data_IF_336141313890
#
_entry.id   IF_336141313890
#
_cell.length_a   1.000
_cell.length_b   1.000
_cell.length_c   1.000
_cell.angle_alpha   90.00
_cell.angle_beta   90.00
_cell.angle_gamma   90.00
#
_symmetry.space_group_name_H-M   'P 1'
#
loop_
_entity.id
_entity.type
_entity.pdbx_description
1 polymer ?
#
# COMPACT_ATOMS: atom_id res chain seq x y z
N UNK A 1 13.55 -20.95 9.12
CA UNK A 1 12.37 -21.10 9.29
C UNK A 1 11.78 -20.21 9.71
N UNK A 2 10.31 -19.90 8.72
CA UNK A 2 9.88 -18.46 9.02
C UNK A 2 8.51 -18.73 10.28
N UNK A 3 8.97 -17.70 11.43
CA UNK A 3 7.96 -17.48 11.91
C UNK A 3 6.73 -16.10 11.80
N UNK A 4 5.52 -16.54 12.29
CA UNK A 4 4.35 -15.45 12.07
C UNK A 4 3.75 -15.20 13.55
N UNK A 5 3.97 -13.90 13.92
CA UNK A 5 3.72 -13.37 15.22
C UNK A 5 2.38 -12.77 14.96
N UNK A 6 1.98 -12.67 16.21
CA UNK A 6 0.57 -11.87 16.20
C UNK A 6 1.24 -10.43 17.07
N UNK A 7 0.65 -9.20 16.86
CA UNK A 7 1.14 -7.88 17.96
C UNK A 7 0.33 -7.28 17.51
N UNK A 8 0.21 -5.67 18.29
CA UNK A 8 -0.13 -4.52 18.22
C UNK A 8 0.73 -3.27 18.29
N UNK A 9 0.13 -2.31 17.61
CA UNK A 9 0.77 -1.12 17.62
C UNK A 9 -0.40 0.16 18.06
N UNK A 10 -0.17 0.31 19.47
CA UNK A 10 -1.48 1.47 19.69
C UNK A 10 -2.72 0.43 19.17
N UNK A 11 -3.85 0.81 18.41
CA UNK A 11 -4.79 0.31 18.37
C UNK A 11 -4.78 -0.58 16.82
N UNK A 12 -3.69 -0.42 16.33
CA UNK A 12 -2.88 -1.11 14.84
C UNK A 12 -3.05 -2.60 15.11
N UNK A 13 -3.87 -3.72 14.75
CA UNK A 13 -3.06 -5.15 15.03
C UNK A 13 -2.89 -5.78 13.63
N UNK A 14 -1.50 -6.55 13.74
CA UNK A 14 -0.32 -6.93 12.84
C UNK A 14 -0.55 -8.28 12.99
N UNK A 15 0.49 -8.62 11.96
CA UNK A 15 1.07 -9.75 11.80
C UNK A 15 2.71 -9.80 11.22
N UNK A 16 3.56 -10.20 12.07
CA UNK A 16 4.90 -9.70 11.94
C UNK A 16 5.78 -11.23 11.20
N UNK A 17 6.27 -11.42 10.28
CA UNK A 17 6.86 -12.58 10.02
C UNK A 17 8.18 -11.95 9.47
N UNK A 18 9.13 -13.09 9.73
CA UNK A 18 10.73 -13.10 9.84
C UNK A 18 11.25 -14.60 9.88
N UNK A 19 12.41 -14.78 9.60
CA UNK A 19 12.78 -15.96 9.88
C UNK A 19 13.41 -15.80 11.79
N UNK A 20 13.22 -17.12 12.47
CA UNK A 20 13.36 -17.07 13.22
C UNK A 20 14.52 -17.16 13.96
N UNK A 21 16.11 -16.78 13.31
CA UNK A 21 17.00 -16.97 13.77
C UNK A 21 17.65 -15.38 13.17
N UNK A 22 16.30 -14.68 13.19
CA UNK A 22 16.58 -13.08 12.56
C UNK A 22 16.33 -12.42 13.87
N UNK A 23 15.01 -12.55 14.67
CA UNK A 23 14.86 -12.52 15.94
C UNK A 23 15.17 -11.33 16.51
N UNK A 24 14.91 -9.94 16.90
CA UNK A 24 15.54 -8.89 17.60
C UNK A 24 16.36 -8.75 16.73
N UNK A 25 16.74 -8.85 15.40
CA UNK A 25 18.58 -8.24 14.78
C UNK A 25 17.27 -7.09 13.75
N UNK A 26 17.77 -5.72 13.61
CA UNK A 26 18.11 -4.99 13.06
C UNK A 26 17.69 -5.65 11.17
N UNK A 27 16.56 -5.46 10.29
CA UNK A 27 16.49 -6.27 9.18
C UNK A 27 15.76 -5.41 8.51
N UNK A 28 15.75 -5.39 6.82
CA UNK A 28 15.02 -4.26 5.58
C UNK A 28 13.39 -4.73 6.11
N UNK A 29 12.74 -3.75 6.53
CA UNK A 29 11.50 -4.04 6.98
C UNK A 29 10.38 -3.15 5.69
N UNK A 30 9.71 -4.06 5.56
CA UNK A 30 8.64 -4.56 4.19
C UNK A 30 7.03 -4.15 5.03
N UNK A 31 6.34 -3.31 5.17
CA UNK A 31 4.79 -3.24 5.60
C UNK A 31 4.32 -2.85 4.51
N UNK A 32 3.21 -3.76 4.34
CA UNK A 32 2.14 -4.67 3.04
C UNK A 32 0.81 -4.54 3.41
N UNK A 33 0.25 -3.62 2.87
CA UNK A 33 -1.55 -3.34 3.32
C UNK A 33 -2.43 -3.86 2.54
N UNK A 34 -3.18 -4.90 3.03
CA UNK A 34 -4.36 -5.49 2.29
C UNK A 34 -4.97 -4.38 1.57
N UNK A 35 -6.00 -4.99 0.24
CA UNK A 35 -7.24 -4.96 0.25
C UNK A 35 -8.26 -4.21 0.43
N UNK A 36 -9.49 -3.47 0.08
CA UNK A 36 -10.73 -3.38 0.76
C UNK A 36 -11.75 -4.65 1.17
N UNK A 37 -12.33 -5.03 1.95
CA UNK A 37 -12.59 -5.91 2.04
C UNK A 37 -12.10 -7.34 2.69
N UNK A 38 -10.39 -7.13 3.18
CA UNK A 38 -9.93 -8.07 2.83
C UNK A 38 -9.46 -8.23 4.33
N UNK A 39 -7.91 -8.73 4.80
CA UNK A 39 -7.64 -9.28 6.08
C UNK A 39 -6.48 -9.07 5.83
N UNK A 40 -5.20 -9.20 7.01
CA UNK A 40 -3.60 -8.96 6.89
C UNK A 40 -3.12 -10.47 6.72
N UNK A 41 -4.07 -11.63 6.92
CA UNK A 41 -3.83 -13.01 6.89
C UNK A 41 -3.74 -13.27 5.17
N UNK A 42 -4.75 -12.36 4.58
CA UNK A 42 -4.90 -12.89 3.19
C UNK A 42 -3.40 -12.93 2.10
N UNK A 43 -2.81 -11.99 2.84
CA UNK A 43 -1.22 -11.97 2.07
C UNK A 43 -0.16 -12.50 3.01
N UNK A 44 -0.49 -13.83 3.69
CA UNK A 44 0.77 -14.36 4.36
C UNK A 44 1.80 -14.92 2.90
N UNK A 45 1.55 -14.85 2.08
CA UNK A 45 2.33 -15.47 1.19
C UNK A 45 3.54 -14.29 0.64
N UNK A 46 2.94 -13.29 0.24
CA UNK A 46 4.08 -12.07 0.09
C UNK A 46 5.05 -12.01 1.59
N UNK A 47 4.10 -12.11 2.86
CA UNK A 47 5.10 -11.68 3.49
C UNK A 47 5.86 -13.14 4.06
N UNK A 48 5.86 -14.64 4.00
CA UNK A 48 6.59 -15.47 3.95
C UNK A 48 7.56 -15.13 2.88
N UNK A 49 7.49 -14.84 1.48
CA UNK A 49 8.63 -15.06 0.73
C UNK A 49 9.54 -13.84 0.52
N UNK A 50 8.99 -12.81 1.14
CA UNK A 50 10.01 -11.99 1.61
C UNK A 50 11.07 -12.29 3.42
N UNK A 51 10.13 -13.06 3.97
CA UNK A 51 10.90 -13.23 5.79
C UNK A 51 11.58 -14.33 4.84
N UNK A 52 11.87 -15.11 3.81
CA UNK A 52 12.74 -16.20 3.14
C UNK A 52 13.91 -15.61 2.61
N UNK A 53 14.05 -13.88 2.21
CA UNK A 53 15.04 -13.38 1.96
C UNK A 53 15.54 -12.16 3.29
N UNK A 54 14.91 -12.70 3.98
CA UNK A 54 15.89 -11.72 5.58
C UNK A 54 15.32 -10.61 5.80
N UNK A 55 14.12 -10.39 5.64
CA UNK A 55 12.98 -9.36 5.57
C UNK A 55 12.45 -9.77 6.69
N UNK A 56 12.10 -8.29 7.41
CA UNK A 56 10.66 -8.50 8.96
C UNK A 56 9.45 -7.76 7.73
N UNK A 57 9.02 -8.06 8.13
CA UNK A 57 7.66 -7.74 7.29
C UNK A 57 6.08 -7.83 8.28
N UNK A 58 5.76 -6.74 7.74
CA UNK A 58 4.28 -6.61 8.84
C UNK A 58 3.42 -6.24 8.34
N UNK A 59 2.20 -6.92 8.24
CA UNK A 59 0.80 -6.85 7.88
C UNK A 59 -0.38 -6.52 8.45
N UNK A 60 -0.43 -5.08 8.63
CA UNK A 60 -1.34 -4.44 9.22
C UNK A 60 -2.90 -4.81 8.81
N UNK A 61 -3.83 -4.85 9.50
CA UNK A 61 -5.07 -4.51 9.67
C UNK A 61 -5.75 -3.16 9.78
N UNK A 62 -5.91 -2.72 8.52
CA UNK A 62 -6.74 -1.81 8.02
C UNK A 62 -7.97 -1.09 9.08
N UNK A 63 -8.47 0.14 9.12
CA UNK A 63 -9.28 0.49 9.94
C UNK A 63 -10.70 0.20 9.10
N UNK A 64 -11.36 -0.54 10.24
CA UNK A 64 -12.88 -1.18 9.65
C UNK A 64 -12.46 -2.76 9.22
N UNK A 65 -11.52 -3.52 9.30
CA UNK A 65 -11.20 -4.46 8.47
C UNK A 65 -10.62 -5.39 9.38
N UNK A 66 -10.32 -6.63 9.32
CA UNK A 66 -9.80 -7.69 10.46
C UNK A 66 -9.87 -7.70 11.97
N UNK A 67 -9.25 -7.93 12.39
CA UNK A 67 -9.37 -7.77 13.89
C UNK A 67 -9.64 -6.10 14.29
N UNK A 68 -9.95 -5.17 13.42
CA UNK A 68 -10.75 -3.90 14.15
C UNK A 68 -11.80 -3.67 13.47
N UNK A 69 -12.29 -4.82 13.31
CA UNK A 69 -13.70 -4.76 12.76
C UNK A 69 -14.72 -4.74 14.17
N UNK A 70 -15.44 -3.04 14.08
CA UNK A 70 -16.47 -2.72 15.51
C UNK A 70 -17.61 -3.16 15.20
N UNK A 71 -18.25 -3.74 16.62
CA UNK A 71 -19.59 -4.64 16.63
C UNK A 71 -20.87 -3.29 15.74
N UNK A 72 -20.61 -1.84 15.72
CA UNK A 72 -21.39 -1.07 14.42
C UNK A 72 -21.01 -0.13 13.97
N UNK A 73 -20.53 -1.22 12.62
CA UNK A 73 -19.56 0.35 11.71
C UNK A 73 -20.40 0.70 11.49
N UNK A 74 -19.36 2.10 10.92
CA UNK A 74 -20.38 3.08 10.20
C UNK A 74 -21.23 2.65 8.60
N UNK A 75 -22.85 2.99 8.75
CA UNK A 75 -23.54 2.82 7.98
C UNK A 75 -23.42 2.39 6.74
N UNK A 76 -22.50 2.65 5.96
CA UNK A 76 -21.34 2.57 5.34
C UNK A 76 -20.18 2.55 5.12
N UNK A 77 -19.45 1.03 5.02
CA UNK A 77 -17.64 1.29 4.71
C UNK A 77 -17.79 1.62 3.61
N UNK A 78 -18.59 2.02 2.18
CA UNK A 78 -18.20 2.74 1.17
C UNK A 78 -18.08 4.36 1.01
N UNK A 79 -18.55 4.50 1.83
CA UNK A 79 -18.49 6.06 2.32
C UNK A 79 -17.53 6.71 3.30
N UNK A 80 -17.20 5.43 3.56
CA UNK A 80 -15.46 5.49 4.76
C UNK A 80 -14.46 5.15 3.92
N UNK A 81 -14.44 4.90 2.65
CA UNK A 81 -13.16 4.46 1.99
C UNK A 81 -12.36 4.86 2.21
N UNK A 82 -11.98 6.68 2.03
CA UNK A 82 -10.85 7.17 1.79
C UNK A 82 -10.68 8.22 3.57
N UNK A 83 -11.68 7.57 4.20
CA UNK A 83 -11.16 7.98 5.56
C UNK A 83 -10.26 6.72 6.17
N UNK A 84 -10.87 5.25 5.39
CA UNK A 84 -9.44 3.84 6.03
C UNK A 84 -8.54 4.50 5.01
N UNK A 85 -8.21 4.87 3.70
CA UNK A 85 -7.02 5.52 3.06
C UNK A 85 -6.45 6.08 3.93
N UNK A 86 -6.63 7.52 4.27
CA UNK A 86 -6.37 8.23 5.17
C UNK A 86 -5.14 7.87 6.25
N UNK A 87 -6.26 6.96 7.26
CA UNK A 87 -6.03 6.54 8.23
C UNK A 87 -4.86 5.40 8.41
N UNK A 88 -5.10 4.61 6.53
CA UNK A 88 -3.91 3.75 6.48
C UNK A 88 -2.65 4.16 6.34
N UNK A 89 -2.45 5.47 5.45
CA UNK A 89 -1.04 6.13 5.42
C UNK A 89 -1.18 6.60 7.06
N UNK A 90 -1.51 7.04 7.95
CA UNK A 90 -1.04 7.55 9.68
C UNK A 90 -0.37 5.67 9.81
N UNK A 91 -1.21 4.64 9.40
CA UNK A 91 -0.85 3.73 10.32
C UNK A 91 0.54 3.29 9.97
N UNK A 92 0.79 3.70 8.68
CA UNK A 92 2.08 3.02 8.16
C UNK A 92 3.24 4.06 8.74
N UNK A 93 3.09 5.18 9.00
CA UNK A 93 4.21 6.28 10.03
C UNK A 93 4.28 5.75 11.26
N UNK A 94 2.99 5.26 11.86
CA UNK A 94 2.84 4.56 12.92
C UNK A 94 3.60 3.40 13.30
N UNK A 95 3.69 2.51 12.60
CA UNK A 95 4.34 1.43 12.38
C UNK A 95 5.84 1.58 11.98
N UNK A 96 6.23 2.49 11.19
CA UNK A 96 7.20 2.79 10.92
C UNK A 96 8.30 3.34 11.98
N UNK A 97 7.39 4.07 12.95
CA UNK A 97 8.00 5.12 14.03
C UNK A 97 8.55 3.62 15.67
N UNK A 98 7.60 3.49 15.65
CA UNK A 98 7.42 1.31 16.34
C UNK A 98 8.84 1.12 16.21
N UNK A 99 8.96 1.03 14.80
CA UNK A 99 9.84 -0.12 14.17
C UNK A 99 11.23 0.30 14.36
N UNK A 100 11.32 1.59 14.13
CA UNK A 100 12.33 2.62 14.35
C UNK A 100 12.85 2.51 15.95
N UNK A 101 12.07 2.73 16.78
CA UNK A 101 11.59 2.89 18.30
C UNK A 101 12.41 1.55 18.99
N UNK A 102 12.28 0.69 18.51
CA UNK A 102 12.50 -1.21 18.92
C UNK A 102 13.86 -1.61 18.06
N UNK A 103 14.60 -0.75 16.87
CA UNK A 103 15.38 -0.87 16.41
C UNK A 103 15.49 -2.27 15.19
N UNK A 104 14.40 -2.39 14.96
CA UNK A 104 13.84 -3.60 14.37
C UNK A 104 14.27 -3.25 12.59
N UNK A 105 14.34 -1.95 12.30
CA UNK A 105 14.94 -1.63 10.80
C UNK A 105 16.63 -1.78 10.41
N UNK A 106 17.10 -1.69 9.54
CA UNK A 106 18.21 -2.05 9.22
C UNK A 106 18.36 -0.67 8.07
N UNK A 107 19.18 0.76 8.85
CA UNK A 107 20.03 1.39 8.15
C UNK A 107 18.63 2.12 7.42
N UNK A 108 17.56 2.48 8.00
CA UNK A 108 16.18 3.22 7.04
C UNK A 108 15.77 2.58 6.07
N UNK A 109 15.81 0.78 5.59
CA UNK A 109 15.60 0.29 4.64
C UNK A 109 14.17 -0.55 4.32
N UNK A 110 12.89 1.03 4.27
CA UNK A 110 12.02 0.64 4.61
C UNK A 110 11.18 0.79 3.18
N UNK A 111 10.56 -0.46 2.95
CA UNK A 111 9.79 -0.50 1.56
C UNK A 111 8.10 -0.55 2.28
N UNK A 112 7.12 0.15 1.47
CA UNK A 112 5.79 -0.33 1.43
C UNK A 112 5.10 -0.61 0.57
N UNK A 113 4.27 -1.53 0.52
CA UNK A 113 3.36 -1.83 -0.64
C UNK A 113 1.87 -2.56 -0.21
N UNK A 114 1.34 -2.81 -0.97
CA UNK A 114 -0.30 -3.53 -1.05
C UNK A 114 -0.95 -3.95 -2.50
N UNK A 115 -2.12 -4.18 -1.74
CA UNK A 115 -2.84 -4.36 -3.44
C UNK A 115 -4.31 -3.75 -3.10
N UNK A 116 -4.73 -3.23 -4.15
CA UNK A 116 -6.09 -2.43 -4.37
C UNK A 116 -5.62 -0.95 -3.16
N UNK A 117 -6.82 -1.22 -2.28
CA UNK A 117 -6.75 -0.06 -1.53
C UNK A 117 -5.15 0.15 -0.47
N UNK A 118 -4.76 -1.60 -0.05
CA UNK A 118 -3.22 -1.04 -0.04
C UNK A 118 -2.14 -0.73 -0.89
N UNK A 119 -2.72 -0.43 -2.59
CA UNK A 119 -1.54 0.27 -3.52
C UNK A 119 -1.82 1.69 -3.07
N UNK A 120 -3.31 2.46 -3.30
CA UNK A 120 -3.72 3.48 -3.01
C UNK A 120 -2.82 4.31 -1.48
N UNK A 121 -3.11 3.53 -0.75
CA UNK A 121 -2.70 3.82 0.79
C UNK A 121 -0.57 3.40 0.98
N UNK A 122 -0.62 2.97 0.11
CA UNK A 122 1.18 2.88 -0.58
C UNK A 122 1.80 4.05 -1.61
N UNK A 123 0.80 4.58 -2.38
CA UNK A 123 0.94 6.17 -2.98
C UNK A 123 0.71 7.08 -1.89
N UNK A 124 0.03 7.29 -1.63
CA UNK A 124 -0.45 8.64 -0.36
C UNK A 124 1.19 8.69 0.70
N UNK A 125 1.16 7.16 1.07
CA UNK A 125 2.40 7.29 2.33
C UNK A 125 3.45 7.79 1.55
N UNK A 126 3.95 7.02 0.22
CA UNK A 126 4.85 7.86 -0.30
C UNK A 126 5.05 9.25 -0.33
N UNK A 127 4.07 9.79 -0.67
CA UNK A 127 3.82 11.53 -0.83
C UNK A 127 3.95 12.08 0.79
N UNK A 128 3.24 11.35 1.63
CA UNK A 128 3.53 11.59 3.15
C UNK A 128 4.89 11.89 4.01
N UNK A 129 5.32 10.71 3.38
CA UNK A 129 6.93 10.19 4.63
C UNK A 129 8.24 10.06 3.44
N UNK A 130 8.88 11.24 3.29
CA UNK A 130 10.36 10.62 2.43
C UNK A 130 11.32 9.67 3.15
N UNK A 131 10.69 9.03 4.38
CA UNK A 131 12.01 7.74 4.70
C UNK A 131 11.37 6.35 4.19
N UNK A 132 10.22 6.17 3.48
CA UNK A 132 9.98 5.23 2.28
C UNK A 132 11.14 5.34 1.34
N UNK A 133 12.09 4.33 1.46
CA UNK A 133 12.80 4.09 0.54
C UNK A 133 12.40 3.30 -0.95
N UNK A 134 11.25 2.56 -0.93
CA UNK A 134 10.45 2.00 -2.04
C UNK A 134 9.50 1.56 -1.86
N UNK A 135 8.41 1.70 -3.41
CA UNK A 135 7.00 1.19 -3.15
C UNK A 135 6.47 0.04 -4.35
N UNK A 136 5.81 -0.40 -3.68
CA UNK A 136 5.39 -1.51 -4.30
C UNK A 136 3.55 -1.83 -4.45
N UNK A 137 2.87 -0.76 -5.57
CA UNK A 137 1.64 -0.79 -5.83
C UNK A 137 1.15 -1.98 -6.93
N UNK A 138 -0.06 -2.42 -6.30
CA UNK A 138 0.11 -3.67 -6.80
C UNK A 138 -1.54 -3.09 -7.16
N UNK A 139 -2.42 -3.43 -8.62
CA UNK A 139 -3.91 -3.04 -9.26
C UNK A 139 -4.45 -1.86 -8.07
N UNK A 140 -3.55 -0.66 -7.93
CA UNK A 140 -4.38 0.77 -7.35
C UNK A 140 -4.27 2.03 -8.36
N UNK A 141 -4.47 2.80 -7.76
CA UNK A 141 -4.17 4.01 -8.47
C UNK A 141 -3.44 5.50 -7.86
N UNK A 142 -2.61 5.86 -8.38
CA UNK A 142 -1.90 7.39 -7.76
C UNK A 142 -2.48 8.70 -7.64
N UNK A 143 -4.10 8.27 -8.42
CA UNK A 143 -4.70 9.58 -8.66
C UNK A 143 -5.85 9.39 -7.60
N UNK A 144 -5.41 10.03 -6.55
CA UNK A 144 -6.71 10.06 -5.28
C UNK A 144 -7.93 10.58 -5.94
N UNK A 145 -7.81 11.75 -6.19
CA UNK A 145 -8.86 12.75 -6.66
C UNK A 145 -9.45 12.36 -7.56
N UNK A 146 -9.14 11.88 -8.83
CA UNK A 146 -9.47 11.82 -10.01
C UNK A 146 -10.18 10.39 -9.57
N UNK A 147 -9.59 9.13 -8.86
CA UNK A 147 -10.54 7.91 -8.87
C UNK A 147 -11.65 8.91 -7.31
N UNK A 148 -11.40 9.27 -6.77
CA UNK A 148 -12.85 9.68 -5.57
C UNK A 148 -13.91 10.45 -6.43
N UNK A 149 -13.77 10.92 -7.33
CA UNK A 149 -14.78 11.43 -8.23
C UNK A 149 -15.69 10.52 -9.16
N UNK A 150 -14.71 9.88 -9.50
CA UNK A 150 -15.57 8.12 -10.43
C UNK A 150 -15.85 7.66 -9.94
N UNK A 151 -15.70 7.19 -7.95
CA UNK A 151 -16.46 6.50 -7.39
C UNK A 151 -18.00 7.52 -7.40
N UNK A 152 -17.64 8.31 -6.64
CA UNK A 152 -19.07 9.26 -6.45
C UNK A 152 -20.33 9.17 -7.26
N UNK A 153 -19.72 9.60 -8.86
CA UNK A 153 -20.51 9.53 -10.28
C UNK A 153 -21.29 8.05 -10.14
N UNK A 154 -20.20 6.92 -9.73
CA UNK A 154 -20.70 5.31 -10.11
C UNK A 154 -22.00 5.51 -9.12
N UNK A 155 -21.73 5.53 -7.86
CA UNK A 155 -22.73 5.00 -6.65
C UNK A 155 -23.68 6.38 -7.51
N UNK A 156 -23.72 7.24 -7.46
CA UNK A 156 -24.94 8.38 -8.13
C UNK A 156 -25.70 7.61 -9.48
N UNK A 157 -24.74 6.96 -10.23
CA UNK A 157 -25.16 6.37 -11.86
C UNK A 157 -25.73 5.35 -11.16
N UNK A 158 -25.31 4.82 -9.92
CA UNK A 158 -26.10 2.84 -9.59
C UNK A 158 -27.71 3.23 -8.64
N UNK A 159 -27.92 4.73 -9.20
CA UNK A 159 -28.88 5.21 -7.86
C UNK A 159 -28.89 4.98 -6.07
N UNK A 160 -27.87 5.01 -5.92
CA UNK A 160 -27.46 4.98 -4.47
C UNK A 160 -27.57 6.94 -4.04
N UNK A 161 -28.01 6.93 -3.04
CA UNK A 161 -28.28 8.53 -2.20
C UNK A 161 -26.89 8.27 -1.62
N UNK A 162 -25.93 9.39 -1.45
CA UNK A 162 -24.81 9.76 -0.96
C UNK A 162 -25.26 10.90 0.23
N UNK A 163 -25.22 10.61 1.66
CA UNK A 163 -25.24 10.79 3.26
C UNK A 163 -24.85 12.11 2.93
N UNK A 164 -24.15 13.39 2.01
CA UNK A 164 -23.45 14.23 2.12
C UNK A 164 -23.81 15.25 0.76
N UNK A 165 -23.53 16.30 1.28
CA UNK A 165 -24.14 17.57 0.62
C UNK A 165 -23.02 17.44 -0.51
N UNK A 166 -23.08 18.08 -2.07
CA UNK A 166 -22.39 18.83 -2.71
C UNK A 166 -20.79 18.98 -1.88
N UNK A 167 -21.53 20.26 -1.04
CA UNK A 167 -19.57 21.04 -0.82
C UNK A 167 -19.00 19.99 0.67
N UNK A 168 -19.63 19.26 1.35
CA UNK A 168 -18.99 18.25 1.84
C UNK A 168 -18.20 16.85 1.00
N UNK A 169 -18.76 16.48 -0.04
CA UNK A 169 -17.61 15.83 -0.98
C UNK A 169 -17.11 16.67 -1.31
N UNK A 170 -16.84 17.76 -1.64
CA UNK A 170 -15.90 18.73 -2.62
C UNK A 170 -14.72 18.93 -2.02
N UNK A 171 -14.89 19.79 -0.14
CA UNK A 171 -14.43 18.97 0.53
C UNK A 171 -13.70 17.81 1.53
N UNK A 172 -14.72 16.72 0.95
CA UNK A 172 -13.94 15.47 1.41
C UNK A 172 -12.66 15.07 0.32
N UNK A 173 -12.91 15.66 -0.93
CA UNK A 173 -12.02 15.26 -2.01
C UNK A 173 -10.70 15.98 -2.05
N UNK A 174 -10.78 17.13 -2.05
CA UNK A 174 -9.64 18.76 -1.71
C UNK A 174 -8.89 17.60 -0.43
N UNK A 175 -9.42 17.32 0.44
CA UNK A 175 -8.51 16.65 1.66
C UNK A 175 -7.65 15.74 0.90
N UNK A 176 -7.46 15.06 -0.33
CA UNK A 176 -6.85 14.02 -0.75
C UNK A 176 -5.43 14.62 -1.82
N UNK A 177 -5.62 15.73 -1.72
CA UNK A 177 -4.55 16.59 -2.75
C UNK A 177 -3.55 16.39 -2.04
N UNK A 178 -3.06 16.48 -0.80
CA UNK A 178 -1.98 16.18 0.00
C UNK A 178 -1.57 14.87 -0.22
N UNK A 179 -2.47 13.45 -0.24
CA UNK A 179 -1.79 12.29 -0.72
C UNK A 179 -1.81 11.95 -2.33
N UNK A 180 -2.49 12.31 -2.94
CA UNK A 180 -2.13 12.43 -4.26
C UNK A 180 -1.32 12.35 -5.01
N UNK A 181 -0.15 11.12 -5.16
CA UNK A 181 0.92 11.28 -6.08
C UNK A 181 0.86 11.83 -7.46
N UNK A 182 0.04 11.47 -8.21
CA UNK A 182 0.14 12.77 -9.22
C UNK A 182 -0.06 14.49 -9.51
N UNK A 183 -0.20 15.03 -8.21
CA UNK A 183 -0.33 16.06 -7.99
C UNK A 183 0.52 16.85 -6.86
N UNK A 184 1.87 15.42 -6.54
CA UNK A 184 2.84 15.98 -5.83
C UNK A 184 4.21 14.73 -6.23
N UNK A 185 4.22 14.77 -7.42
CA UNK A 185 5.18 14.18 -7.75
C UNK A 185 6.81 14.37 -8.33
N UNK A 186 6.79 15.46 -7.40
CA UNK A 186 8.15 16.08 -6.62
C UNK A 186 8.85 15.02 -5.01
N UNK A 187 7.74 15.03 -4.74
CA UNK A 187 7.67 14.27 -3.41
C UNK A 187 8.13 12.67 -3.43
N UNK A 188 7.71 11.89 -4.74
CA UNK A 188 8.43 10.88 -5.38
C UNK A 188 10.15 10.85 -4.90
N UNK A 189 10.69 12.02 -5.06
CA UNK A 189 12.32 12.37 -4.54
C UNK A 189 13.07 11.09 -5.16
N UNK A 190 12.70 10.60 -6.32
CA UNK A 190 13.15 9.29 -7.25
C UNK A 190 13.50 7.87 -6.77
N UNK A 191 12.72 7.92 -5.63
CA UNK A 191 12.46 6.53 -5.17
C UNK A 191 11.93 5.44 -5.87
N UNK A 192 12.34 4.71 -6.00
CA UNK A 192 12.10 3.27 -7.04
C UNK A 192 10.44 3.15 -6.70
N UNK A 193 9.73 2.72 -7.75
CA UNK A 193 8.64 1.68 -7.69
C UNK A 193 8.30 0.60 -8.54
N UNK A 194 7.83 -0.89 -7.96
CA UNK A 194 7.36 -1.64 -8.90
C UNK A 194 5.45 -1.26 -8.92
N UNK A 195 5.01 -1.41 -9.90
CA UNK A 195 3.72 -0.79 -10.27
C UNK A 195 3.22 -1.97 -11.27
N UNK A 196 2.02 -2.73 -10.79
CA UNK A 196 1.31 -3.74 -11.66
C UNK A 196 -0.06 -3.63 -11.94
N UNK A 197 -0.49 -3.44 -12.68
CA UNK A 197 -1.78 -3.43 -13.12
C UNK A 197 -2.97 -4.40 -14.06
N UNK A 198 -3.84 -4.83 -14.10
CA UNK A 198 -4.71 -5.48 -15.36
C UNK A 198 -5.35 -4.56 -16.20
N UNK A 199 -5.02 -4.42 -17.32
CA UNK A 199 -6.33 -3.88 -18.14
C UNK A 199 -7.12 -4.45 -18.27
N UNK A 200 -7.81 -5.38 -18.13
CA UNK A 200 -9.17 -5.59 -17.55
C UNK A 200 -9.79 -5.56 -15.96
N UNK A 201 -9.07 -5.20 -15.49
CA UNK A 201 -9.76 -4.41 -14.17
C UNK A 201 -10.87 -3.36 -14.11
N UNK A 202 -11.99 -4.39 -13.25
CA UNK A 202 -13.29 -3.35 -13.82
C UNK A 202 -13.67 -2.66 -12.31
N UNK A 203 -12.74 -3.04 -11.25
CA UNK A 203 -12.87 -2.39 -9.90
C UNK A 203 -12.14 -0.98 -9.72
N UNK A 204 -10.81 -1.04 -10.25
CA UNK A 204 -9.83 0.35 -10.33
C UNK A 204 -9.82 -0.04 -11.51
N UNK A 205 -10.75 1.05 -12.33
CA UNK A 205 -9.94 0.81 -14.01
C UNK A 205 -8.77 1.22 -14.26
N UNK A 206 -7.92 0.17 -15.37
CA UNK A 206 -6.48 0.86 -16.07
C UNK A 206 -6.08 2.01 -16.30
N UNK A 207 -7.33 2.65 -16.87
CA UNK A 207 -7.12 4.25 -17.15
C UNK A 207 -6.59 5.12 -16.00
N UNK A 208 -7.18 5.00 -14.63
CA UNK A 208 -6.55 5.73 -13.47
C UNK A 208 -5.26 6.07 -13.13
N UNK A 209 -4.37 4.69 -13.55
CA UNK A 209 -3.09 4.21 -13.15
C UNK A 209 -2.25 4.45 -14.61
N UNK A 210 -2.77 4.25 -15.76
CA UNK A 210 -1.63 4.24 -17.09
C UNK A 210 -1.01 5.57 -17.17
N UNK A 211 -2.16 7.14 -17.19
CA UNK A 211 -1.25 7.99 -17.67
C UNK A 211 -0.19 8.40 -16.87
N UNK A 212 -0.32 7.98 -15.71
CA UNK A 212 1.14 7.93 -14.67
C UNK A 212 2.24 7.02 -14.59
N UNK A 213 1.88 6.31 -15.46
CA UNK A 213 2.99 4.77 -15.28
C UNK A 213 4.65 5.62 -15.83
N UNK A 214 4.42 5.75 -16.85
CA UNK A 214 5.28 6.16 -17.54
C UNK A 214 6.31 7.27 -16.80
N UNK A 215 5.57 8.10 -16.18
CA UNK A 215 6.24 9.33 -15.54
C UNK A 215 6.54 8.65 -14.50
N UNK A 216 6.34 8.08 -13.54
CA UNK A 216 6.34 7.55 -12.66
C UNK A 216 7.81 6.59 -12.42
N UNK A 217 7.68 6.06 -13.74
CA UNK A 217 8.55 4.71 -13.40
C UNK A 217 10.21 5.42 -14.45
N UNK A 218 10.00 6.70 -15.36
CA UNK A 218 11.15 7.52 -15.38
C UNK A 218 11.60 8.48 -14.71
N UNK A 219 11.08 8.49 -13.53
CA UNK A 219 11.50 9.24 -12.28
C UNK A 219 12.77 8.18 -11.53
N UNK A 220 12.63 7.18 -11.91
CA UNK A 220 14.26 6.22 -11.59
C UNK A 220 14.21 5.23 -12.56
N UNK A 221 15.53 4.67 -12.45
CA UNK A 221 15.69 3.47 -13.63
C UNK A 221 15.49 2.18 -12.82
N UNK A 222 15.05 1.99 -11.72
CA UNK A 222 15.37 1.28 -10.81
C UNK A 222 13.69 0.31 -10.40
N UNK A 223 13.05 1.59 -10.94
CA UNK A 223 11.50 1.66 -11.25
C UNK A 223 10.78 0.35 -12.32
N UNK A 224 9.90 -0.08 -11.92
CA UNK A 224 9.49 -1.54 -12.73
C UNK A 224 8.21 -1.35 -12.99
N UNK A 225 7.58 -0.87 -14.34
CA UNK A 225 6.21 -1.36 -14.37
C UNK A 225 5.70 -2.61 -15.29
N UNK A 226 4.55 -3.48 -14.65
CA UNK A 226 3.85 -4.44 -15.26
C UNK A 226 3.10 -4.57 -15.36
N UNK A 227 2.11 -5.18 -16.49
CA UNK A 227 0.70 -5.21 -16.74
C UNK A 227 0.23 -6.87 -17.45
N UNK A 228 -1.12 -7.14 -17.32
CA UNK A 228 -1.55 -7.88 -18.41
C UNK A 228 -2.53 -7.69 -19.07
N UNK A 229 -3.47 -8.71 -18.97
CA UNK A 229 -4.53 -8.28 -20.16
C UNK A 229 -6.08 -8.95 -19.73
N UNK A 230 -5.69 -9.84 -18.63
CA UNK A 230 -6.59 -11.05 -18.63
C UNK A 230 -7.19 -10.97 -17.00
N UNK A 231 -5.83 -10.32 -15.92
CA UNK A 231 -6.10 -11.15 -14.22
C UNK A 231 -7.30 -10.14 -14.02
N UNK A 232 -7.97 -9.03 -14.58
CA UNK A 232 -9.05 -8.28 -14.17
C UNK A 232 -8.29 -7.60 -12.74
N UNK A 233 -9.08 -7.71 -11.52
CA UNK A 233 -9.21 -7.07 -10.43
C UNK A 233 -8.61 -8.41 -9.10
N UNK A 234 -7.35 -9.10 -9.85
CA UNK A 234 -6.41 -10.07 -9.06
C UNK A 234 -4.81 -10.30 -9.39
N UNK A 235 -4.50 -10.21 -8.24
CA UNK A 235 -2.77 -10.19 -8.58
C UNK A 235 -2.55 -11.25 -9.19
N UNK A 236 -1.63 -11.49 -10.39
CA UNK A 236 -1.09 -12.65 -10.82
C UNK A 236 0.03 -13.08 -10.27
N UNK A 237 0.08 -14.38 -10.10
CA UNK A 237 1.45 -15.35 -10.13
C UNK A 237 2.64 -14.64 -10.04
N UNK A 238 2.48 -14.21 -11.52
CA UNK A 238 4.05 -13.42 -12.27
C UNK A 238 4.25 -12.36 -11.82
N UNK A 239 3.08 -12.00 -11.69
CA UNK A 239 3.38 -9.66 -10.58
C UNK A 239 3.59 -9.99 -9.35
N UNK A 240 3.55 -10.74 -8.93
CA UNK A 240 3.71 -11.68 -7.26
C UNK A 240 5.13 -11.86 -6.89
N UNK A 241 5.40 -12.59 -7.73
CA UNK A 241 6.86 -13.09 -7.97
C UNK A 241 7.89 -12.39 -8.16
N UNK A 242 7.55 -11.44 -9.29
CA UNK A 242 8.19 -10.31 -10.05
C UNK A 242 8.23 -9.27 -8.58
N UNK A 243 7.64 -9.14 -8.21
CA UNK A 243 7.46 -8.16 -6.69
C UNK A 243 7.96 -8.12 -5.85
N UNK A 244 8.07 -9.53 -5.56
CA UNK A 244 9.14 -9.93 -3.86
C UNK A 244 10.66 -10.04 -4.63
N UNK A 245 10.98 -10.11 -6.06
CA UNK A 245 12.09 -10.44 -6.28
C UNK A 245 12.83 -8.91 -6.33
N UNK A 246 12.00 -7.64 -7.20
CA UNK A 246 12.40 -6.62 -7.12
C UNK A 246 12.86 -5.69 -5.91
N UNK A 247 11.24 -6.18 -4.66
CA UNK A 247 11.25 -5.49 -3.82
C UNK A 247 13.05 -6.03 -2.58
N UNK A 248 13.13 -7.03 -3.16
CA UNK A 248 14.28 -8.04 -2.35
C UNK A 248 15.88 -7.18 -3.30
N UNK A 249 15.83 -7.15 -4.44
CA UNK A 249 16.84 -6.21 -5.12
C UNK A 249 16.78 -4.30 -4.38
N UNK A 250 16.12 -4.39 -4.15
CA UNK A 250 15.83 -2.75 -4.08
C UNK A 250 16.23 -2.57 -2.54
N UNK A 251 16.14 -3.00 -1.68
CA UNK A 251 16.68 -3.20 -0.31
C UNK A 251 18.13 -3.41 0.35
N UNK A 252 18.32 -4.96 -0.57
CA UNK A 252 19.32 -5.24 -0.39
C UNK A 252 20.73 -4.56 -1.20
N UNK A 253 20.68 -3.40 -2.03
CA UNK A 253 22.14 -3.02 -3.22
C UNK A 253 22.47 -2.14 -1.78
N UNK A 254 22.76 -1.97 -0.87
CA UNK A 254 23.28 -1.35 -0.11
C UNK A 254 24.37 -2.05 0.56
N UNK A 255 24.29 -3.64 0.40
CA UNK A 255 26.13 -4.06 0.63
C UNK A 255 26.63 -3.57 -0.06
N UNK A 256 27.73 -2.41 0.87
CA UNK A 256 29.22 -2.71 0.57
C UNK A 256 29.83 -3.54 -0.67
N UNK A 257 30.22 -2.76 -1.36
CA UNK A 257 31.32 -2.80 -2.17
C UNK A 257 32.22 -2.38 -0.83
N UNK A 258 33.12 -3.01 -0.23
CA UNK A 258 34.32 -3.21 0.58
C UNK A 258 35.70 -3.37 -0.36
#
# INVERSE_FOLDING_TARGET
>A
MVCIQKGTIGDIPFLLAEKKENAGKPLPLFIFIHGYTSAKEHNLHFAYSLAEKDFRVILPDALHHGDRIVANPPKSMEYDFWNIVQQGIQDVNNIMDWAKENEFVLEDQIAVGGTSMGAIITYGSLVNNPMISAGCALMGTPAHQKFAKWQIERIQKAGYDIPLTLEELEESISTLKDFDLTLNLEKLNNRPLFIWHSEADAVIPYEFAKPYVQTLTEKNSSSVYMNDKTSGHKVSRAAYLTAVEWIAQQLKVKKETV
#
